data_IF_549010322359
#
_entry.id   IF_549010322359
#
_cell.length_a   1.000
_cell.length_b   1.000
_cell.length_c   1.000
_cell.angle_alpha   90.00
_cell.angle_beta   90.00
_cell.angle_gamma   90.00
#
_symmetry.space_group_name_H-M   'P 1'
#
loop_
_entity.id
_entity.type
_entity.pdbx_description
1 polymer ?
#
# COMPACT_ATOMS: atom_id res chain seq x y z
N UNK A 1 61.34 75.41 -9.77
CA UNK A 1 60.47 75.38 -8.46
C UNK A 1 58.93 74.74 -9.39
N UNK A 2 59.41 73.16 -10.16
CA UNK A 2 57.84 72.71 -10.07
C UNK A 2 57.98 71.13 -10.58
N UNK A 3 59.29 70.62 -10.05
CA UNK A 3 58.93 69.57 -10.49
C UNK A 3 59.07 68.81 -8.63
N UNK A 4 59.39 69.51 -7.40
CA UNK A 4 59.36 68.38 -6.16
C UNK A 4 57.87 69.06 -5.85
N UNK A 5 56.41 69.17 -6.62
CA UNK A 5 55.38 69.64 -6.27
C UNK A 5 54.65 68.23 -6.40
N UNK A 6 54.87 67.62 -7.49
CA UNK A 6 54.29 66.52 -8.08
C UNK A 6 54.31 65.44 -7.78
N UNK A 7 55.61 65.39 -6.98
CA UNK A 7 56.32 64.20 -5.87
C UNK A 7 55.70 63.68 -4.49
N UNK A 8 55.23 65.03 -3.87
CA UNK A 8 54.36 64.97 -2.77
C UNK A 8 52.84 64.84 -2.81
N UNK A 9 52.41 64.88 -3.99
CA UNK A 9 50.70 64.21 -4.57
C UNK A 9 50.44 63.13 -4.50
N UNK A 10 51.86 62.64 -4.85
CA UNK A 10 52.12 60.78 -5.36
C UNK A 10 52.07 60.19 -4.27
N UNK A 11 52.68 60.47 -3.02
CA UNK A 11 52.67 59.69 -1.87
C UNK A 11 51.33 60.20 -0.90
N UNK A 12 50.84 61.39 -1.04
CA UNK A 12 49.54 61.35 -0.21
C UNK A 12 48.35 60.32 -1.10
N UNK A 13 48.72 59.79 -2.14
CA UNK A 13 47.34 59.16 -2.67
C UNK A 13 47.66 57.14 -2.59
N UNK A 14 48.95 57.15 -1.79
CA UNK A 14 49.24 56.13 -2.09
C UNK A 14 48.80 55.43 -0.43
N UNK A 15 48.44 56.30 0.32
CA UNK A 15 47.84 55.90 1.95
C UNK A 15 46.23 55.67 2.18
N UNK A 16 45.58 56.35 1.10
CA UNK A 16 44.35 55.81 1.62
C UNK A 16 43.66 54.06 0.32
N UNK A 17 44.52 53.56 0.37
CA UNK A 17 43.82 51.46 0.43
C UNK A 17 44.65 51.10 1.00
N UNK A 18 44.88 51.29 1.95
CA UNK A 18 44.80 49.94 3.12
C UNK A 18 43.57 49.15 2.60
N UNK A 19 43.98 47.78 1.92
CA UNK A 19 42.52 47.15 1.78
C UNK A 19 42.29 47.08 3.07
N UNK A 20 40.84 47.19 3.44
CA UNK A 20 40.51 46.54 4.27
C UNK A 20 40.44 45.20 4.25
N UNK A 21 41.44 44.60 4.54
CA UNK A 21 41.29 42.96 4.69
C UNK A 21 40.04 42.95 5.84
N UNK A 22 38.97 42.90 5.07
CA UNK A 22 37.91 41.72 5.33
C UNK A 22 39.02 41.01 5.78
N UNK A 23 39.08 40.41 7.06
CA UNK A 23 39.59 38.98 7.39
C UNK A 23 38.30 37.97 7.46
N UNK A 24 38.31 37.24 6.12
CA UNK A 24 37.42 36.13 6.26
C UNK A 24 37.25 35.69 7.48
N UNK A 25 36.31 35.62 8.30
CA UNK A 25 36.36 35.10 9.59
C UNK A 25 35.67 33.99 9.44
N UNK A 26 36.54 32.84 9.91
CA UNK A 26 36.33 31.25 9.18
C UNK A 26 35.76 30.74 10.82
N UNK A 27 34.95 30.38 11.14
CA UNK A 27 34.32 29.93 12.35
C UNK A 27 35.16 28.81 12.53
N UNK A 28 35.72 28.44 13.39
CA UNK A 28 36.54 27.45 13.86
C UNK A 28 35.61 25.84 13.66
N UNK A 29 35.95 24.88 13.69
CA UNK A 29 35.11 23.92 13.38
C UNK A 29 34.69 23.23 14.93
N UNK A 30 33.25 22.55 15.20
CA UNK A 30 34.43 21.63 16.43
C UNK A 30 34.97 20.95 16.68
N UNK A 31 34.96 20.49 18.06
CA UNK A 31 36.47 19.97 18.21
C UNK A 31 35.71 19.11 19.79
N UNK A 32 37.18 17.64 19.23
CA UNK A 32 36.94 17.25 20.39
C UNK A 32 35.68 16.85 21.18
N UNK A 33 34.73 15.94 19.82
CA UNK A 33 33.53 15.65 19.51
C UNK A 33 33.62 14.39 20.35
N UNK A 34 32.74 13.46 20.97
CA UNK A 34 32.62 12.21 21.56
C UNK A 34 31.00 12.38 21.25
N UNK A 35 30.42 10.64 21.65
CA UNK A 35 29.23 10.41 21.82
C UNK A 35 29.41 9.06 22.57
N UNK A 36 28.50 8.93 23.86
CA UNK A 36 28.45 7.88 24.16
C UNK A 36 26.70 7.60 24.33
N UNK A 37 26.52 6.13 24.34
CA UNK A 37 25.64 5.41 24.56
C UNK A 37 24.38 5.76 25.85
N UNK A 38 22.95 6.28 25.66
CA UNK A 38 22.62 6.08 27.05
C UNK A 38 21.92 5.09 27.82
N UNK A 39 21.85 4.47 26.65
CA UNK A 39 21.16 2.97 26.55
C UNK A 39 21.19 2.13 25.15
N UNK A 40 20.37 1.16 24.46
CA UNK A 40 20.35 0.90 23.28
C UNK A 40 19.70 2.01 22.31
N UNK A 41 19.23 2.70 22.43
CA UNK A 41 18.41 3.43 21.60
C UNK A 41 19.33 5.01 21.80
N UNK A 42 19.42 5.72 22.43
CA UNK A 42 19.76 7.21 22.72
C UNK A 42 20.78 7.17 22.63
N UNK A 43 21.91 8.15 21.71
CA UNK A 43 22.93 8.38 21.79
C UNK A 43 23.30 9.95 22.11
N UNK A 44 23.76 10.32 22.80
CA UNK A 44 24.61 12.01 23.30
C UNK A 44 25.92 12.03 22.42
N UNK A 45 25.90 12.74 21.79
CA UNK A 45 27.15 13.51 21.19
C UNK A 45 27.32 14.96 21.69
N UNK A 46 28.25 14.56 22.28
CA UNK A 46 29.36 15.96 22.93
C UNK A 46 29.96 16.50 22.14
N UNK A 47 30.51 17.56 21.94
CA UNK A 47 31.63 18.81 21.07
C UNK A 47 32.01 19.65 21.92
N UNK A 48 32.79 20.40 21.80
CA UNK A 48 33.79 21.50 22.15
C UNK A 48 34.13 22.64 21.67
N UNK A 49 33.69 23.80 21.75
CA UNK A 49 33.84 25.29 20.74
C UNK A 49 33.73 26.13 21.74
N UNK A 50 35.32 27.08 21.05
CA UNK A 50 35.39 28.07 21.67
C UNK A 50 35.33 29.36 20.92
N UNK A 51 34.40 30.12 20.82
CA UNK A 51 34.44 31.40 20.31
C UNK A 51 35.52 32.39 20.08
N UNK A 52 35.11 32.70 18.79
CA UNK A 52 36.46 33.63 18.19
C UNK A 52 36.75 35.25 18.88
N UNK A 53 37.91 35.58 18.99
CA UNK A 53 37.82 36.63 19.72
C UNK A 53 36.92 37.80 18.57
N UNK A 54 37.03 37.76 17.13
CA UNK A 54 37.18 38.54 15.77
C UNK A 54 35.25 37.98 15.88
N UNK A 55 34.72 36.95 16.41
CA UNK A 55 33.29 36.62 16.32
C UNK A 55 32.33 38.12 17.27
N UNK A 56 31.96 39.34 16.47
CA UNK A 56 31.00 40.52 16.95
C UNK A 56 30.08 39.48 18.71
N UNK A 57 29.34 39.90 19.55
CA UNK A 57 28.57 39.59 20.52
C UNK A 57 27.14 39.41 19.82
N UNK A 58 26.57 40.20 19.55
CA UNK A 58 25.44 40.28 18.43
C UNK A 58 24.91 38.89 17.60
N UNK A 59 26.56 38.55 17.00
CA UNK A 59 25.96 37.36 15.80
C UNK A 59 25.30 35.78 17.00
N UNK A 60 24.69 35.04 16.53
CA UNK A 60 23.98 34.14 17.12
C UNK A 60 24.39 33.05 16.88
N UNK A 61 24.36 31.73 17.88
CA UNK A 61 25.62 30.84 16.92
C UNK A 61 24.50 29.64 17.59
N UNK A 62 24.97 28.96 16.23
CA UNK A 62 24.14 27.67 16.45
C UNK A 62 24.75 26.17 15.62
N UNK A 63 24.51 25.30 16.47
CA UNK A 63 25.26 24.01 15.81
C UNK A 63 24.33 23.05 14.94
N UNK A 64 24.73 22.70 13.33
CA UNK A 64 23.87 22.57 12.57
C UNK A 64 24.58 21.03 12.50
N UNK A 65 23.37 20.00 13.07
CA UNK A 65 23.50 18.85 12.89
C UNK A 65 22.88 18.24 11.55
N UNK A 66 23.41 17.50 10.63
CA UNK A 66 23.52 16.73 9.63
C UNK A 66 23.27 15.37 9.70
N UNK A 67 22.13 14.13 9.37
CA UNK A 67 22.60 12.65 9.47
C UNK A 67 22.31 12.39 7.94
N UNK A 68 23.28 11.30 7.11
CA UNK A 68 23.73 11.23 5.68
C UNK A 68 22.44 11.00 5.59
N UNK A 69 21.04 10.02 6.29
CA UNK A 69 19.94 9.92 5.57
C UNK A 69 18.99 10.44 5.04
N UNK A 70 19.51 11.89 4.61
CA UNK A 70 17.92 12.41 4.13
C UNK A 70 17.04 13.40 5.30
N UNK A 71 16.80 12.85 6.84
CA UNK A 71 16.17 14.17 7.62
C UNK A 71 16.79 14.98 7.66
N UNK A 72 15.79 16.34 7.83
CA UNK A 72 16.00 17.38 7.90
C UNK A 72 16.59 17.65 8.87
N UNK A 73 17.55 18.42 8.86
CA UNK A 73 18.98 18.73 10.11
C UNK A 73 18.40 19.26 11.02
N UNK A 74 19.30 18.89 12.63
CA UNK A 74 18.34 19.21 13.11
C UNK A 74 19.50 20.98 13.98
N UNK A 75 19.24 21.71 14.17
CA UNK A 75 19.69 23.46 15.16
C UNK A 75 19.57 22.80 16.28
N UNK A 76 20.63 23.67 17.17
CA UNK A 76 20.55 23.70 18.80
C UNK A 76 21.62 24.10 19.07
N UNK A 77 21.22 25.42 20.33
CA UNK A 77 22.68 26.34 20.61
C UNK A 77 23.38 25.43 22.01
N UNK A 78 23.48 24.64 22.55
CA UNK A 78 23.80 23.39 23.04
C UNK A 78 24.52 22.99 22.41
N UNK A 79 26.18 22.70 23.23
CA UNK A 79 27.42 22.04 22.71
C UNK A 79 27.31 20.60 22.76
N UNK A 80 26.04 20.02 22.91
CA UNK A 80 25.43 18.46 23.24
C UNK A 80 23.98 18.22 22.12
N UNK A 81 24.03 17.35 22.02
CA UNK A 81 22.88 16.84 20.90
C UNK A 81 22.35 14.92 20.82
N UNK A 82 21.09 14.93 21.04
CA UNK A 82 20.82 13.54 21.72
C UNK A 82 19.84 12.79 20.62
N UNK A 83 20.00 11.85 19.67
CA UNK A 83 19.53 11.35 18.48
C UNK A 83 19.00 9.70 18.76
N UNK A 84 18.29 9.34 18.39
CA UNK A 84 17.77 7.90 18.23
C UNK A 84 18.22 7.27 17.39
N UNK A 85 18.53 6.12 17.47
CA UNK A 85 19.58 5.38 16.55
C UNK A 85 18.45 3.74 16.65
N UNK A 86 18.41 2.99 15.19
CA UNK A 86 17.98 2.00 15.29
C UNK A 86 19.43 0.98 14.75
N UNK A 87 19.44 -0.01 15.51
CA UNK A 87 20.93 -1.06 15.56
C UNK A 87 20.75 -1.36 13.92
N UNK A 88 19.64 -1.56 12.68
CA UNK A 88 19.73 -2.34 11.48
C UNK A 88 20.21 -0.58 10.93
N UNK A 89 19.65 0.52 11.61
CA UNK A 89 20.45 1.87 10.65
C UNK A 89 22.12 2.30 10.82
N UNK A 90 23.07 1.46 11.76
CA UNK A 90 23.95 1.91 12.33
C UNK A 90 24.80 0.64 11.39
N UNK A 91 24.36 -0.33 10.78
CA UNK A 91 24.74 -1.73 9.65
C UNK A 91 24.98 -0.28 8.31
N UNK A 92 24.04 -0.16 7.76
CA UNK A 92 24.35 1.21 6.82
C UNK A 92 25.17 2.09 7.29
N UNK A 93 25.63 2.32 6.17
CA UNK A 93 26.26 4.00 6.14
C UNK A 93 25.69 5.00 6.60
N UNK A 94 24.44 4.94 7.30
CA UNK A 94 23.78 6.01 8.16
C UNK A 94 24.02 6.28 9.70
N UNK A 95 24.96 5.59 9.96
CA UNK A 95 25.62 6.22 11.37
C UNK A 95 26.47 7.26 11.28
N UNK A 96 26.91 8.02 10.26
CA UNK A 96 27.95 9.67 10.33
C UNK A 96 26.84 10.47 10.51
N UNK A 97 27.45 11.52 11.69
CA UNK A 97 26.96 12.88 12.15
C UNK A 97 27.85 13.80 11.76
N UNK A 98 27.35 14.78 10.76
CA UNK A 98 28.22 15.87 10.40
C UNK A 98 27.25 16.75 11.62
N UNK A 99 28.67 17.53 11.98
CA UNK A 99 28.65 19.00 12.80
C UNK A 99 28.79 19.68 12.87
N UNK A 100 28.37 21.19 12.42
CA UNK A 100 29.04 22.23 12.17
C UNK A 100 28.55 23.49 12.78
N UNK A 101 29.56 24.55 13.22
CA UNK A 101 29.01 26.07 13.97
C UNK A 101 28.44 26.83 12.78
N UNK A 102 27.26 27.29 12.53
CA UNK A 102 26.85 28.48 12.21
C UNK A 102 26.39 29.57 12.76
N UNK A 103 27.07 30.99 12.22
CA UNK A 103 26.81 31.94 12.97
C UNK A 103 25.79 32.90 11.90
N UNK A 104 24.74 33.65 12.65
CA UNK A 104 24.37 34.52 11.75
C UNK A 104 24.44 35.90 12.32
N UNK A 105 24.68 36.64 12.02
CA UNK A 105 25.49 37.96 12.22
C UNK A 105 24.69 39.48 11.86
N UNK A 106 24.54 40.60 12.09
CA UNK A 106 23.94 41.38 11.20
C UNK A 106 24.76 41.62 10.03
N UNK A 107 24.04 41.08 8.47
CA UNK A 107 24.83 41.14 7.12
C UNK A 107 25.55 40.62 6.76
N UNK A 108 25.81 38.94 7.11
CA UNK A 108 26.20 38.16 7.17
C UNK A 108 25.98 36.82 7.51
N UNK A 109 26.23 35.68 7.30
CA UNK A 109 26.08 34.24 7.54
C UNK A 109 27.45 33.65 7.50
N UNK A 110 28.13 32.74 8.73
CA UNK A 110 29.38 32.25 8.80
C UNK A 110 29.36 30.95 9.03
N UNK A 111 29.86 30.25 8.43
CA UNK A 111 30.02 28.25 8.37
C UNK A 111 31.29 27.96 9.17
N UNK A 112 31.34 27.09 9.80
CA UNK A 112 32.17 26.37 9.97
C UNK A 112 32.92 25.15 9.15
N UNK A 113 33.72 24.56 8.67
CA UNK A 113 34.60 22.92 8.56
C UNK A 113 33.19 22.29 9.23
N UNK A 114 32.76 20.95 8.74
CA UNK A 114 31.70 20.07 9.44
C UNK A 114 33.22 18.89 10.21
N UNK A 115 32.68 18.92 11.48
CA UNK A 115 33.47 17.89 11.84
C UNK A 115 32.50 16.25 11.86
N UNK A 116 33.34 15.47 11.45
CA UNK A 116 32.26 13.87 11.37
C UNK A 116 32.45 13.04 12.69
N UNK A 117 31.37 12.35 13.25
CA UNK A 117 31.19 11.36 14.05
C UNK A 117 30.51 10.23 13.63
N UNK A 118 31.66 8.88 13.86
CA UNK A 118 31.07 7.77 13.23
C UNK A 118 30.11 7.27 14.75
N UNK A 119 28.87 6.86 14.38
CA UNK A 119 28.17 6.32 15.43
C UNK A 119 28.38 4.70 16.06
N UNK A 120 29.14 3.97 16.55
CA UNK A 120 29.06 2.67 16.80
C UNK A 120 28.04 1.94 17.52
N UNK A 121 27.55 1.48 16.76
CA UNK A 121 26.93 0.00 17.77
C UNK A 121 27.32 -0.13 18.77
N UNK A 122 26.54 -0.19 20.33
CA UNK A 122 26.99 -0.81 21.17
C UNK A 122 27.26 -2.03 21.51
N UNK A 123 26.25 -3.03 20.49
CA UNK A 123 26.28 -4.50 20.43
C UNK A 123 26.34 -4.86 18.78
N UNK A 124 26.19 -5.74 18.46
CA UNK A 124 26.27 -6.43 17.48
C UNK A 124 24.51 -6.99 17.22
N UNK A 125 24.71 -6.14 15.78
CA UNK A 125 23.16 -6.52 15.11
C UNK A 125 22.86 -7.65 15.01
N UNK A 126 21.96 -8.47 15.65
CA UNK A 126 21.00 -9.80 15.31
C UNK A 126 19.77 -9.49 16.00
N UNK A 127 18.95 -10.65 14.61
CA UNK A 127 17.39 -10.95 15.46
C UNK A 127 17.49 -11.98 16.61
N UNK A 128 16.89 -11.72 17.18
CA UNK A 128 16.90 -11.92 18.81
C UNK A 128 15.36 -13.23 19.11
N UNK A 129 14.36 -12.31 18.11
CA UNK A 129 12.78 -12.70 18.42
C UNK A 129 12.33 -12.51 16.77
N UNK A 130 11.22 -14.19 16.52
CA UNK A 130 10.12 -13.97 15.77
C UNK A 130 8.69 -13.60 16.18
N UNK A 131 8.11 -13.13 15.08
CA UNK A 131 6.73 -12.83 15.13
C UNK A 131 6.68 -11.75 16.33
N UNK A 132 7.15 -10.85 16.09
CA UNK A 132 7.02 -9.94 17.06
C UNK A 132 5.84 -9.11 16.99
N UNK A 133 4.73 -8.73 17.31
CA UNK A 133 3.58 -8.58 17.14
C UNK A 133 2.97 -7.69 18.38
N UNK A 134 2.16 -6.22 18.79
CA UNK A 134 1.40 -5.69 19.45
C UNK A 134 0.33 -5.54 19.44
N UNK A 135 -0.84 -6.20 19.94
CA UNK A 135 -2.28 -6.32 19.59
C UNK A 135 -2.38 -4.78 20.55
N UNK A 136 -3.55 -4.47 19.30
CA UNK A 136 -4.03 -3.58 20.19
C UNK A 136 -5.48 -3.64 21.41
N UNK A 137 -5.02 -3.10 22.32
CA UNK A 137 -5.86 -3.08 23.47
C UNK A 137 -6.99 -1.94 24.06
N UNK A 138 -7.15 -1.33 23.61
CA UNK A 138 -8.03 0.59 23.89
C UNK A 138 -7.05 1.23 23.75
N UNK A 139 -6.25 1.31 25.02
CA UNK A 139 -5.46 2.49 25.93
C UNK A 139 -4.11 1.79 26.13
N UNK A 140 -3.76 0.15 25.89
CA UNK A 140 -2.25 -0.18 25.81
C UNK A 140 -2.27 -1.17 24.62
N UNK A 141 -1.13 -1.64 24.38
CA UNK A 141 -0.44 -3.05 23.58
C UNK A 141 0.08 -4.23 23.86
N UNK A 142 -0.43 -5.07 24.09
CA UNK A 142 -0.19 -6.55 24.49
C UNK A 142 0.86 -6.78 23.11
N UNK A 143 2.41 -7.06 23.83
CA UNK A 143 3.44 -7.19 22.26
C UNK A 143 3.90 -8.64 22.61
N UNK A 144 4.19 -9.64 21.92
CA UNK A 144 4.36 -10.91 22.34
C UNK A 144 5.23 -11.18 20.81
N UNK A 145 6.10 -12.47 21.24
CA UNK A 145 7.18 -12.51 20.42
C UNK A 145 7.86 -14.56 20.77
N UNK A 146 8.31 -14.45 19.84
CA UNK A 146 9.09 -16.09 19.87
C UNK A 146 10.60 -15.71 20.11
N UNK A 147 11.20 -16.61 21.14
CA UNK A 147 12.55 -16.01 21.31
C UNK A 147 13.27 -17.18 20.42
N UNK A 148 14.42 -16.82 19.47
CA UNK A 148 15.00 -17.39 18.43
C UNK A 148 15.62 -18.81 19.23
N UNK A 149 16.65 -18.69 20.50
CA UNK A 149 17.48 -18.91 21.04
C UNK A 149 16.96 -19.40 22.63
N UNK A 150 15.67 -20.32 23.00
CA UNK A 150 15.55 -20.34 24.38
C UNK A 150 16.53 -20.09 25.32
N UNK A 151 17.74 -20.25 25.21
CA UNK A 151 18.95 -19.82 26.34
C UNK A 151 19.89 -19.57 26.22
N UNK A 152 20.38 -18.19 26.53
CA UNK A 152 19.49 -17.74 27.27
C UNK A 152 18.33 -16.87 26.98
N UNK A 153 17.39 -16.98 27.31
CA UNK A 153 15.79 -16.14 26.60
C UNK A 153 16.72 -14.56 26.99
N UNK A 154 15.96 -13.36 25.35
CA UNK A 154 16.65 -11.94 25.18
C UNK A 154 15.91 -11.12 26.18
N UNK A 155 16.41 -10.18 26.37
CA UNK A 155 15.98 -9.37 27.55
C UNK A 155 15.00 -8.24 26.60
N UNK A 156 13.38 -8.48 26.46
CA UNK A 156 13.06 -7.17 25.87
C UNK A 156 12.65 -6.28 26.74
N UNK A 157 12.60 -4.74 26.35
CA UNK A 157 13.10 -3.59 26.81
C UNK A 157 12.06 -2.44 25.50
N UNK A 158 11.21 -1.61 26.16
CA UNK A 158 10.67 -0.54 25.22
C UNK A 158 10.80 0.63 26.03
N UNK A 159 10.58 1.78 24.89
CA UNK A 159 10.75 3.15 25.20
C UNK A 159 9.79 3.76 24.27
N UNK A 160 8.90 4.94 24.89
CA UNK A 160 8.33 5.78 23.85
C UNK A 160 9.49 6.97 23.84
N UNK A 161 9.35 7.15 22.47
CA UNK A 161 10.47 8.65 22.49
C UNK A 161 10.12 9.72 22.52
N UNK A 162 10.72 10.46 23.02
CA UNK A 162 10.29 11.82 23.55
C UNK A 162 11.48 12.48 23.95
N UNK A 163 11.13 14.18 23.76
CA UNK A 163 11.74 15.00 24.66
C UNK A 163 12.14 15.35 25.89
N UNK A 164 10.70 14.60 26.80
CA UNK A 164 11.15 15.25 27.93
C UNK A 164 11.88 14.40 28.85
N UNK A 165 12.36 14.66 29.90
CA UNK A 165 13.13 13.91 30.85
C UNK A 165 12.52 12.39 31.65
N UNK A 166 11.36 12.59 31.35
CA UNK A 166 11.13 11.17 31.64
C UNK A 166 10.93 9.88 30.48
N UNK A 167 10.98 10.20 29.60
CA UNK A 167 10.95 9.54 28.54
C UNK A 167 12.56 9.30 27.70
N UNK A 168 13.39 10.73 28.33
CA UNK A 168 15.11 10.08 28.30
C UNK A 168 15.16 9.74 28.67
N UNK A 169 14.85 9.17 30.02
CA UNK A 169 15.38 8.56 31.36
C UNK A 169 15.41 7.16 31.55
N UNK A 170 14.28 7.14 31.11
CA UNK A 170 13.26 5.45 31.59
C UNK A 170 13.31 4.03 30.36
N UNK A 171 13.87 3.45 30.31
CA UNK A 171 14.30 2.41 29.48
C UNK A 171 13.23 1.05 30.07
N UNK A 172 12.19 0.81 29.79
CA UNK A 172 10.82 -0.32 30.58
C UNK A 172 11.36 -1.48 29.94
N UNK A 173 11.31 -2.14 31.08
CA UNK A 173 11.74 -3.52 31.03
C UNK A 173 10.23 -4.34 30.36
N UNK A 174 10.27 -5.03 29.77
CA UNK A 174 9.11 -6.08 30.05
C UNK A 174 9.34 -7.05 30.89
N UNK A 175 8.39 -7.56 32.20
CA UNK A 175 8.53 -8.64 32.60
C UNK A 175 7.57 -9.47 31.76
N UNK A 176 7.84 -10.41 31.22
CA UNK A 176 7.65 -11.28 30.83
C UNK A 176 6.47 -12.40 31.51
N UNK A 177 5.77 -11.99 31.40
CA UNK A 177 4.65 -12.67 32.51
C UNK A 177 3.35 -13.45 31.99
N UNK A 178 3.75 -14.78 32.10
CA UNK A 178 3.14 -15.55 31.21
C UNK A 178 3.75 -16.59 29.51
N UNK A 179 4.13 -17.73 29.99
CA UNK A 179 4.53 -18.40 28.29
C UNK A 179 3.39 -18.69 28.05
N UNK A 180 2.57 -18.45 27.63
CA UNK A 180 1.47 -18.60 26.90
C UNK A 180 1.68 -19.74 25.42
N UNK A 181 1.91 -21.04 25.60
CA UNK A 181 1.91 -21.46 24.23
C UNK A 181 3.40 -20.89 24.25
N UNK A 182 4.73 -21.20 24.53
CA UNK A 182 5.86 -20.95 24.04
C UNK A 182 6.39 -19.23 23.90
N UNK A 183 5.14 -18.35 23.40
CA UNK A 183 5.23 -17.25 23.67
C UNK A 183 5.43 -16.37 24.61
N UNK A 184 5.96 -15.66 24.43
CA UNK A 184 6.43 -14.11 25.95
C UNK A 184 5.21 -13.24 25.74
N UNK A 185 4.59 -12.87 26.80
CA UNK A 185 3.88 -11.82 26.26
C UNK A 185 4.15 -10.29 27.31
N UNK A 186 3.76 -9.20 26.78
CA UNK A 186 4.06 -7.92 28.00
C UNK A 186 2.90 -7.20 27.82
N UNK A 187 2.48 -6.39 27.82
CA UNK A 187 1.78 -5.27 28.27
C UNK A 187 2.36 -3.92 28.36
N UNK A 188 2.76 -3.52 27.02
CA UNK A 188 3.22 -2.23 26.92
C UNK A 188 2.63 -0.74 27.07
N UNK A 189 2.68 -0.35 28.02
CA UNK A 189 1.25 0.63 28.44
C UNK A 189 2.10 2.36 27.76
N UNK A 190 1.36 2.95 26.54
CA UNK A 190 1.79 3.99 25.68
C UNK A 190 1.08 5.21 26.17
N UNK A 191 1.38 6.33 26.47
CA UNK A 191 0.57 7.66 26.65
C UNK A 191 0.32 8.33 25.58
N UNK A 192 -0.76 8.88 24.97
CA UNK A 192 -1.23 9.21 23.79
C UNK A 192 -0.87 8.51 22.31
N UNK A 193 -0.02 9.48 21.53
CA UNK A 193 0.21 8.82 19.74
C UNK A 193 1.24 8.36 19.33
N UNK A 194 1.89 8.63 20.12
CA UNK A 194 3.79 7.92 20.08
C UNK A 194 3.61 6.45 20.14
N UNK A 195 4.42 6.08 19.02
CA UNK A 195 4.71 4.46 18.69
C UNK A 195 6.15 4.67 19.48
N UNK A 196 6.28 3.17 20.88
CA UNK A 196 7.37 3.12 21.26
C UNK A 196 8.47 2.02 20.52
N UNK A 197 9.45 2.19 20.64
CA UNK A 197 10.82 1.61 20.51
C UNK A 197 10.72 0.48 20.92
N UNK A 198 11.26 -0.49 20.56
CA UNK A 198 11.69 -1.87 21.07
C UNK A 198 13.04 -2.48 21.47
N UNK A 199 13.57 -2.54 22.14
CA UNK A 199 15.02 -3.18 22.12
C UNK A 199 14.91 -4.77 22.49
N UNK A 200 15.43 -5.45 21.66
CA UNK A 200 15.89 -6.89 22.12
C UNK A 200 17.22 -7.02 22.57
N UNK A 201 17.45 -7.78 23.66
CA UNK A 201 19.00 -7.64 24.15
C UNK A 201 19.26 -9.12 24.69
N UNK A 202 21.16 -9.64 23.86
CA UNK A 202 21.61 -10.43 24.79
C UNK A 202 22.36 -10.01 25.10
N UNK A 203 23.55 -10.63 25.78
CA UNK A 203 25.19 -10.28 26.02
C UNK A 203 25.51 -9.65 25.09
N UNK A 204 25.77 -10.11 23.96
CA UNK A 204 26.71 -9.68 22.91
C UNK A 204 25.89 -8.78 21.84
N UNK A 205 24.50 -9.21 21.86
CA UNK A 205 24.11 -8.79 20.53
C UNK A 205 22.62 -7.85 20.99
N UNK A 206 22.13 -7.25 19.87
CA UNK A 206 20.90 -6.60 20.10
C UNK A 206 20.29 -6.52 18.53
N UNK A 207 18.96 -6.18 18.90
CA UNK A 207 18.38 -5.66 17.88
C UNK A 207 17.10 -4.55 18.47
N UNK A 208 17.44 -3.78 17.79
CA UNK A 208 15.90 -2.42 17.85
C UNK A 208 15.26 -2.23 16.77
N UNK A 209 13.85 -1.99 16.93
CA UNK A 209 13.18 -1.69 15.85
C UNK A 209 11.88 -1.26 16.03
N UNK A 210 10.75 -0.70 15.09
CA UNK A 210 9.80 0.05 15.66
C UNK A 210 8.50 -1.28 15.47
N UNK A 211 7.42 -1.58 16.68
CA UNK A 211 6.62 -2.34 16.38
C UNK A 211 5.87 -2.80 15.44
N UNK A 212 5.40 -3.86 14.97
CA UNK A 212 4.13 -3.93 14.23
C UNK A 212 3.00 -4.50 14.76
N UNK A 213 2.03 -3.34 14.47
CA UNK A 213 0.67 -3.41 15.12
C UNK A 213 -0.37 -4.49 14.52
N UNK A 214 -1.25 -4.98 15.00
CA UNK A 214 -2.24 -6.07 15.11
C UNK A 214 -2.94 -5.83 15.57
N UNK A 215 -4.28 -6.42 14.84
CA UNK A 215 -5.67 -7.24 15.63
C UNK A 215 -6.03 -8.19 15.88
N UNK A 216 -6.74 -8.71 16.37
CA UNK A 216 -7.29 -10.57 16.47
C UNK A 216 -7.74 -10.36 15.15
N UNK A 217 -7.83 -10.90 14.10
CA UNK A 217 -9.04 -11.42 12.77
C UNK A 217 -10.13 -11.61 13.77
N UNK A 218 -11.29 -10.96 13.09
CA UNK A 218 -12.63 -10.12 13.31
C UNK A 218 -13.43 -11.32 13.04
N UNK A 219 -14.63 -12.11 13.47
CA UNK A 219 -15.64 -13.02 13.31
C UNK A 219 -16.62 -12.09 11.86
N UNK A 220 -16.32 -13.29 11.08
CA UNK A 220 -17.67 -12.58 9.56
C UNK A 220 -18.58 -13.29 10.32
N UNK A 221 -19.75 -12.65 10.29
CA UNK A 221 -21.14 -13.17 9.69
C UNK A 221 -21.77 -13.41 8.67
N UNK A 222 -22.47 -13.97 7.95
CA UNK A 222 -22.78 -14.09 6.75
C UNK A 222 -24.70 -14.38 6.66
N UNK A 223 -25.45 -12.84 6.04
CA UNK A 223 -26.40 -13.65 5.84
C UNK A 223 -26.98 -13.63 4.69
N UNK A 224 -27.45 -14.21 4.01
CA UNK A 224 -28.54 -13.95 2.44
C UNK A 224 -29.78 -12.78 1.99
N UNK A 225 -29.36 -11.83 1.77
CA UNK A 225 -30.27 -10.76 1.12
C UNK A 225 -30.82 -11.23 -0.08
N UNK A 226 -32.05 -12.15 -0.13
CA UNK A 226 -32.66 -11.98 -1.53
C UNK A 226 -31.26 -13.12 -2.60
N UNK A 227 -30.90 -12.14 -3.29
CA UNK A 227 -30.04 -12.75 -4.61
C UNK A 227 -28.45 -12.08 -4.43
N UNK A 228 -28.14 -11.66 -3.38
CA UNK A 228 -27.12 -11.09 -2.86
C UNK A 228 -26.54 -11.39 -1.49
N UNK A 229 -24.94 -11.44 -0.51
CA UNK A 229 -24.61 -12.26 0.39
C UNK A 229 -24.38 -10.59 0.80
N UNK A 230 -25.18 -10.31 2.14
CA UNK A 230 -24.52 -9.87 3.44
C UNK A 230 -23.14 -10.45 4.15
N UNK A 231 -22.15 -9.72 3.88
CA UNK A 231 -20.89 -9.67 5.09
C UNK A 231 -20.86 -9.00 6.45
N UNK A 232 -21.23 -9.06 7.18
CA UNK A 232 -20.32 -8.22 8.72
C UNK A 232 -19.38 -8.54 9.51
N UNK A 233 -18.68 -7.79 9.79
CA UNK A 233 -17.47 -7.83 10.68
C UNK A 233 -17.81 -6.83 11.85
N UNK A 234 -17.23 -7.68 13.23
CA UNK A 234 -17.41 -7.00 14.40
C UNK A 234 -15.83 -6.28 14.44
N UNK A 235 -15.61 -4.92 14.19
CA UNK A 235 -14.29 -4.68 14.72
C UNK A 235 -13.93 -3.54 15.60
N UNK A 236 -12.57 -3.31 16.55
CA UNK A 236 -12.84 -2.76 17.61
C UNK A 236 -12.70 -1.43 16.87
N UNK A 237 -13.34 -0.22 17.41
CA UNK A 237 -13.57 1.16 17.28
C UNK A 237 -11.95 1.24 18.25
N UNK A 238 -11.12 2.53 16.99
CA UNK A 238 -9.70 2.90 17.28
C UNK A 238 -9.79 4.26 17.47
N UNK A 239 -10.57 5.00 16.65
CA UNK A 239 -10.64 6.40 16.61
C UNK A 239 -10.59 6.70 15.17
N UNK A 240 -10.51 5.60 14.28
CA UNK A 240 -9.81 5.54 12.83
C UNK A 240 -10.81 4.79 11.97
N UNK A 241 -10.03 5.64 10.81
CA UNK A 241 -10.85 4.36 9.64
C UNK A 241 -10.01 3.10 9.17
N UNK A 242 -10.70 1.87 8.62
CA UNK A 242 -10.04 1.06 8.62
C UNK A 242 -10.58 1.09 7.05
N UNK A 243 -9.24 0.07 6.38
CA UNK A 243 -9.66 -0.14 4.97
C UNK A 243 -9.84 -1.80 4.81
N UNK A 244 -10.97 -2.67 4.49
CA UNK A 244 -11.10 -3.77 4.19
C UNK A 244 -10.54 -4.30 3.09
N UNK A 245 -9.86 -4.89 2.25
CA UNK A 245 -9.76 -5.64 1.37
C UNK A 245 -9.99 -7.13 1.26
N UNK A 246 -11.14 -6.97 0.88
CA UNK A 246 -11.70 -8.55 0.19
C UNK A 246 -11.82 -9.19 -1.42
N UNK A 247 -11.35 -9.93 -1.26
CA UNK A 247 -11.10 -11.12 -2.83
C UNK A 247 -12.11 -12.66 -2.46
N UNK A 248 -12.45 -12.85 -3.24
CA UNK A 248 -13.30 -13.88 -3.09
C UNK A 248 -13.20 -14.54 -4.32
N UNK A 249 -13.72 -16.00 -4.36
CA UNK A 249 -13.67 -17.29 -5.44
C UNK A 249 -15.24 -17.62 -5.40
N UNK A 250 -15.56 -18.06 -6.26
CA UNK A 250 -17.22 -18.31 -6.93
C UNK A 250 -16.99 -19.53 -7.57
N UNK A 251 -17.40 -20.47 -7.61
CA UNK A 251 -17.22 -21.95 -8.18
C UNK A 251 -15.98 -22.45 -8.21
N UNK A 252 -14.96 -21.80 -7.70
CA UNK A 252 -13.08 -21.72 -7.94
C UNK A 252 -13.16 -20.76 -9.40
N UNK A 253 -13.64 -19.67 -9.48
CA UNK A 253 -13.12 -18.61 -10.38
C UNK A 253 -12.93 -17.41 -9.61
N UNK A 254 -11.66 -16.91 -9.72
CA UNK A 254 -11.50 -15.79 -8.89
C UNK A 254 -11.99 -14.44 -8.97
N UNK A 255 -12.67 -13.84 -8.30
CA UNK A 255 -13.58 -12.91 -8.51
C UNK A 255 -12.76 -11.42 -8.31
N UNK A 256 -12.83 -10.18 -8.89
CA UNK A 256 -11.80 -9.32 -8.85
C UNK A 256 -12.10 -8.64 -7.40
N UNK A 257 -10.87 -7.93 -6.98
CA UNK A 257 -10.33 -7.86 -5.52
C UNK A 257 -11.61 -5.76 -5.80
N UNK A 258 -11.82 -6.13 -3.97
CA UNK A 258 -12.69 -5.11 -3.79
C UNK A 258 -11.91 -4.20 -2.50
N UNK A 259 -12.07 -3.03 -2.57
CA UNK A 259 -11.46 -2.61 -1.38
C UNK A 259 -13.02 -1.61 -0.68
N UNK A 260 -12.96 -1.66 0.42
CA UNK A 260 -13.66 -0.43 1.54
C UNK A 260 -13.35 0.43 2.10
N UNK A 261 -13.76 1.29 2.32
CA UNK A 261 -13.37 2.04 3.77
C UNK A 261 -14.48 2.15 4.62
N UNK A 262 -14.37 2.07 6.29
CA UNK A 262 -15.01 2.66 7.36
C UNK A 262 -15.14 2.52 7.94
N UNK A 263 -15.42 3.05 9.60
CA UNK A 263 -15.13 3.46 10.63
C UNK A 263 -15.86 2.23 11.95
N UNK A 264 -16.38 1.57 11.77
CA UNK A 264 -17.06 1.30 13.13
C UNK A 264 -17.94 -0.34 12.85
N UNK A 265 -19.00 -0.17 12.34
CA UNK A 265 -19.87 -1.51 11.45
C UNK A 265 -19.36 -1.56 10.22
N UNK A 266 -19.33 -2.89 9.61
CA UNK A 266 -19.36 -3.21 8.23
C UNK A 266 -19.99 -3.73 7.84
N UNK A 267 -20.98 -3.69 6.67
CA UNK A 267 -22.00 -4.51 5.67
C UNK A 267 -21.29 -4.23 4.90
N UNK A 268 -21.14 -5.88 3.66
CA UNK A 268 -21.10 -5.47 2.25
C UNK A 268 -22.49 -6.03 1.93
N UNK A 269 -23.13 -5.51 1.17
CA UNK A 269 -24.54 -5.71 0.45
C UNK A 269 -24.58 -6.43 -0.89
N UNK A 270 -23.80 -5.50 -1.50
CA UNK A 270 -23.35 -6.29 -3.04
C UNK A 270 -22.56 -7.05 -3.47
N UNK A 271 -22.14 -8.66 -2.90
CA UNK A 271 -22.04 -9.42 -3.10
C UNK A 271 -23.00 -10.34 -4.10
N UNK A 272 -23.03 -10.60 -5.01
CA UNK A 272 -24.04 -11.75 -6.42
C UNK A 272 -23.86 -13.28 -5.44
N UNK A 273 -25.25 -13.93 -5.29
CA UNK A 273 -25.54 -14.82 -4.57
C UNK A 273 -25.89 -16.00 -5.44
N UNK A 274 -25.08 -16.98 -5.45
CA UNK A 274 -25.76 -17.97 -6.18
C UNK A 274 -25.43 -19.32 -5.40
N UNK A 275 -26.69 -19.74 -4.75
CA UNK A 275 -26.75 -20.84 -4.08
C UNK A 275 -26.34 -22.21 -4.17
N UNK A 276 -25.54 -21.91 -5.78
CA UNK A 276 -24.88 -23.39 -5.71
C UNK A 276 -23.67 -23.66 -6.24
N UNK A 277 -23.27 -22.48 -5.54
CA UNK A 277 -21.72 -22.00 -5.64
C UNK A 277 -21.41 -21.90 -4.17
N UNK A 278 -19.92 -22.97 -3.82
CA UNK A 278 -19.14 -22.42 -2.87
C UNK A 278 -18.47 -21.29 -3.23
N UNK A 279 -18.43 -20.24 -2.36
CA UNK A 279 -17.75 -19.01 -1.94
C UNK A 279 -16.11 -19.29 -1.08
N UNK A 280 -15.44 -19.06 -1.62
CA UNK A 280 -14.25 -18.85 -0.82
C UNK A 280 -13.55 -17.75 -0.61
N UNK A 281 -14.01 -16.70 0.48
CA UNK A 281 -13.59 -15.65 0.86
C UNK A 281 -12.41 -14.98 1.50
N UNK A 282 -11.52 -14.21 1.63
CA UNK A 282 -10.19 -13.66 1.60
C UNK A 282 -10.46 -12.61 2.01
N UNK A 283 -9.68 -12.19 3.08
CA UNK A 283 -10.24 -11.02 3.83
C UNK A 283 -8.92 -10.23 4.80
N UNK A 284 -8.59 -9.05 4.59
CA UNK A 284 -7.48 -8.14 5.05
C UNK A 284 -8.15 -6.76 5.31
N UNK A 285 -7.58 -6.66 7.01
CA UNK A 285 -7.66 -5.50 7.20
C UNK A 285 -6.75 -4.31 7.38
N UNK A 286 -6.94 -3.03 7.32
CA UNK A 286 -5.73 -1.99 7.71
C UNK A 286 -6.37 -1.19 8.19
N UNK A 287 -5.54 -0.42 8.33
CA UNK A 287 -6.04 1.12 8.96
C UNK A 287 -5.78 2.06 7.91
N UNK A 288 -6.33 3.78 7.27
CA UNK A 288 -6.19 4.16 6.65
C UNK A 288 -4.86 5.09 6.52
N UNK A 289 -3.96 5.64 5.40
CA UNK A 289 -2.52 6.18 5.18
C UNK A 289 -2.69 7.25 6.43
N UNK A 290 -3.81 7.74 6.55
CA UNK A 290 -3.50 8.60 8.18
C UNK A 290 -3.49 8.55 9.34
N UNK A 291 -3.78 7.35 9.35
CA UNK A 291 -3.95 6.61 10.71
C UNK A 291 -2.14 5.63 10.98
N UNK A 292 -2.07 5.31 12.74
CA UNK A 292 -1.07 4.47 12.82
C UNK A 292 -1.29 3.39 12.19
N UNK A 293 -0.29 2.74 11.30
CA UNK A 293 -0.89 1.38 10.28
C UNK A 293 -0.83 0.27 11.52
N UNK A 294 -1.78 -0.35 11.77
CA UNK A 294 -2.37 -1.30 12.21
C UNK A 294 -3.08 -2.73 11.34
N UNK A 295 -2.95 -3.73 11.48
CA UNK A 295 -3.25 -4.67 10.18
C UNK A 295 -3.83 -6.18 11.20
N UNK A 296 -4.80 -6.56 10.25
CA UNK A 296 -5.33 -7.96 10.66
C UNK A 296 -4.29 -9.02 9.92
N UNK A 297 -4.10 -10.34 10.05
CA UNK A 297 -3.82 -11.65 9.77
C UNK A 297 -4.82 -11.56 8.63
N UNK A 298 -4.06 -12.48 7.07
CA UNK A 298 -4.78 -12.54 6.47
C UNK A 298 -5.63 -13.71 6.66
N UNK A 299 -7.28 -13.92 6.79
CA UNK A 299 -8.32 -14.87 6.85
C UNK A 299 -8.78 -15.12 5.81
N UNK A 300 -9.61 -16.57 5.93
CA UNK A 300 -10.25 -17.47 4.65
C UNK A 300 -11.15 -17.79 5.72
N UNK A 301 -13.07 -17.34 4.95
CA UNK A 301 -13.94 -18.44 5.31
C UNK A 301 -14.47 -18.98 3.88
N UNK A 302 -14.81 -19.82 4.20
CA UNK A 302 -16.29 -20.44 3.60
C UNK A 302 -17.23 -20.33 3.27
N UNK A 303 -18.21 -20.53 2.51
CA UNK A 303 -19.72 -20.15 2.32
C UNK A 303 -20.55 -20.91 1.67
N UNK A 304 -21.30 -21.44 1.43
CA UNK A 304 -22.58 -22.13 0.32
C UNK A 304 -22.04 -23.44 0.35
N UNK A 305 -22.84 -24.17 -0.64
CA UNK A 305 -22.55 -25.65 -0.82
C UNK A 305 -21.67 -25.90 -2.39
N UNK A 306 -21.43 -26.95 -2.77
CA UNK A 306 -20.68 -27.12 -3.89
C UNK A 306 -22.27 -28.32 -4.55
N UNK A 307 -23.16 -27.99 -4.16
CA UNK A 307 -24.17 -29.12 -4.70
C UNK A 307 -24.45 -28.44 -6.30
N UNK A 308 -24.72 -29.62 -6.88
CA UNK A 308 -25.39 -29.77 -8.15
C UNK A 308 -26.64 -29.00 -8.35
N UNK A 309 -26.75 -27.79 -8.62
CA UNK A 309 -28.15 -27.28 -9.00
C UNK A 309 -28.20 -27.82 -10.75
N UNK A 310 -29.36 -28.32 -10.31
CA UNK A 310 -29.84 -28.27 -11.71
C UNK A 310 -31.06 -27.26 -11.45
N UNK A 311 -29.94 -26.31 -12.90
CA UNK A 311 -31.23 -25.37 -13.73
C UNK A 311 -32.43 -26.11 -14.20
N UNK A 312 -33.52 -25.49 -13.28
CA UNK A 312 -34.77 -26.63 -13.48
C UNK A 312 -34.97 -25.75 -15.20
N UNK A 313 -35.19 -24.46 -15.33
CA UNK A 313 -35.51 -24.03 -16.13
C UNK A 313 -34.55 -24.45 -17.47
N UNK A 314 -33.12 -24.91 -17.42
CA UNK A 314 -32.55 -26.19 -18.68
C UNK A 314 -33.18 -27.56 -18.42
N UNK A 315 -33.34 -28.16 -17.99
CA UNK A 315 -34.33 -29.02 -17.03
C UNK A 315 -35.54 -29.08 -18.06
N UNK A 316 -36.49 -28.23 -17.91
CA UNK A 316 -37.22 -28.26 -18.40
C UNK A 316 -37.33 -28.22 -20.37
N UNK A 317 -36.70 -26.60 -20.61
CA UNK A 317 -36.12 -26.74 -22.02
C UNK A 317 -35.87 -27.87 -22.59
N UNK A 318 -34.90 -28.89 -22.17
CA UNK A 318 -34.73 -30.04 -22.78
C UNK A 318 -35.93 -31.19 -22.94
N UNK A 319 -36.53 -31.09 -21.36
CA UNK A 319 -37.68 -32.17 -21.77
C UNK A 319 -39.04 -32.02 -22.04
N UNK A 320 -39.17 -30.70 -22.25
CA UNK A 320 -40.47 -30.78 -22.86
C UNK A 320 -40.30 -31.11 -24.42
N UNK A 321 -39.61 -30.23 -25.81
CA UNK A 321 -39.34 -31.08 -26.98
C UNK A 321 -39.58 -32.37 -27.00
N UNK A 322 -38.68 -32.99 -26.13
CA UNK A 322 -38.36 -34.59 -26.36
C UNK A 322 -39.90 -34.66 -25.74
N UNK A 323 -40.69 -34.85 -25.07
CA UNK A 323 -42.00 -34.78 -25.08
C UNK A 323 -42.86 -34.62 -26.03
N UNK A 324 -42.74 -33.30 -26.46
CA UNK A 324 -43.80 -33.06 -27.74
C UNK A 324 -43.28 -33.84 -28.94
N UNK A 325 -41.63 -34.03 -28.74
CA UNK A 325 -41.49 -35.31 -30.29
C UNK A 325 -41.97 -36.53 -30.08
N UNK A 326 -42.02 -37.08 -29.36
CA UNK A 326 -42.54 -38.33 -28.66
C UNK A 326 -43.84 -38.32 -28.62
N UNK A 327 -44.68 -37.22 -28.35
CA UNK A 327 -46.55 -37.42 -28.14
C UNK A 327 -46.49 -37.52 -29.42
N UNK A 328 -45.74 -36.57 -31.09
CA UNK A 328 -46.16 -36.17 -32.19
C UNK A 328 -46.01 -37.71 -33.10
N UNK A 329 -44.74 -38.20 -32.44
CA UNK A 329 -44.64 -39.36 -33.03
C UNK A 329 -45.91 -40.94 -33.00
N UNK A 330 -46.39 -40.53 -31.53
CA UNK A 330 -47.18 -41.58 -31.03
C UNK A 330 -48.14 -41.47 -31.66
N UNK A 331 -48.75 -40.12 -31.84
CA UNK A 331 -50.13 -39.49 -32.91
C UNK A 331 -49.78 -40.04 -34.25
N UNK A 332 -48.66 -39.63 -34.85
CA UNK A 332 -48.72 -40.00 -36.31
C UNK A 332 -48.63 -41.73 -36.27
N UNK A 333 -48.01 -42.82 -35.08
CA UNK A 333 -48.17 -43.71 -34.76
C UNK A 333 -49.67 -44.34 -35.00
N UNK A 334 -50.49 -43.36 -34.16
CA UNK A 334 -51.99 -43.94 -33.67
C UNK A 334 -52.89 -43.70 -35.39
N UNK A 335 -52.31 -42.62 -35.99
CA UNK A 335 -53.11 -42.32 -37.09
C UNK A 335 -52.74 -43.09 -38.01
N UNK A 336 -51.87 -44.00 -38.33
CA UNK A 336 -51.06 -44.80 -39.60
C UNK A 336 -51.45 -46.21 -38.70
N UNK A 337 -52.02 -46.14 -37.90
CA UNK A 337 -52.09 -47.85 -37.34
C UNK A 337 -53.88 -47.82 -37.24
N UNK A 338 -54.55 -46.94 -37.18
CA UNK A 338 -56.07 -46.67 -36.94
C UNK A 338 -56.64 -46.28 -38.06
N UNK A 339 -55.72 -45.64 -39.40
CA UNK A 339 -55.91 -45.19 -40.84
C UNK A 339 -57.21 -45.41 -41.11
N UNK A 340 -58.07 -46.87 -41.14
CA UNK A 340 -58.97 -47.38 -41.46
C UNK A 340 -60.28 -46.46 -40.54
N UNK A 341 -59.92 -46.46 -39.61
CA UNK A 341 -60.92 -45.25 -38.94
C UNK A 341 -61.50 -43.82 -39.08
N UNK A 342 -59.96 -43.21 -39.13
CA UNK A 342 -60.05 -42.39 -39.35
C UNK A 342 -60.10 -41.32 -40.88
N UNK A 343 -60.12 -42.56 -41.90
CA UNK A 343 -60.33 -42.29 -43.67
C UNK A 343 -61.44 -43.45 -43.90
N UNK A 344 -62.87 -43.05 -43.58
CA UNK A 344 -63.43 -44.00 -44.97
C UNK A 344 -63.76 -43.31 -45.45
N UNK A 345 -62.97 -43.90 -46.80
CA UNK A 345 -63.44 -43.73 -48.19
C UNK A 345 -63.21 -42.34 -48.67
N UNK A 346 -61.83 -41.82 -48.52
CA UNK A 346 -61.47 -40.48 -49.87
C UNK A 346 -61.13 -41.33 -50.79
N UNK A 347 -61.54 -41.32 -52.14
CA UNK A 347 -61.14 -41.70 -53.48
C UNK A 347 -59.80 -40.84 -53.69
N UNK A 348 -58.56 -41.62 -54.24
CA UNK A 348 -57.38 -40.65 -54.05
C UNK A 348 -56.91 -39.64 -55.50
N UNK A 349 -58.54 -39.64 -56.40
CA UNK A 349 -58.21 -38.85 -57.34
C UNK A 349 -58.57 -37.24 -56.65
N UNK A 350 -58.88 -36.82 -55.49
CA UNK A 350 -58.91 -35.26 -55.14
C UNK A 350 -57.48 -34.57 -54.33
N UNK A 351 -56.11 -35.98 -54.30
CA UNK A 351 -54.88 -35.45 -54.14
C UNK A 351 -53.80 -34.99 -55.21
N UNK A 352 -54.35 -35.78 -55.75
CA UNK A 352 -53.17 -35.57 -57.06
C UNK A 352 -53.45 -34.89 -58.10
N UNK A 353 -54.90 -33.57 -57.80
CA UNK A 353 -55.17 -32.63 -58.85
C UNK A 353 -54.42 -31.34 -57.93
N UNK A 354 -53.76 -31.68 -56.52
CA UNK A 354 -53.48 -30.14 -55.97
C UNK A 354 -51.85 -30.23 -56.44
N UNK A 355 -51.11 -31.43 -56.58
CA UNK A 355 -49.98 -31.64 -56.95
C UNK A 355 -49.55 -31.52 -58.21
N UNK A 356 -50.47 -31.11 -59.05
CA UNK A 356 -50.55 -31.36 -60.73
C UNK A 356 -50.44 -29.89 -61.37
N UNK A 357 -50.19 -28.55 -60.46
CA UNK A 357 -50.54 -27.14 -61.68
C UNK A 357 -49.20 -26.87 -61.76
N UNK A 358 -48.09 -27.38 -61.30
CA UNK A 358 -46.76 -26.64 -61.92
C UNK A 358 -45.91 -27.36 -63.05
N UNK A 359 -46.69 -28.58 -63.93
CA UNK A 359 -46.06 -29.09 -65.29
C UNK A 359 -47.54 -28.82 -66.67
N UNK A 360 -46.90 -27.34 -67.36
CA UNK A 360 -46.91 -27.42 -69.01
C UNK A 360 -46.85 -26.01 -69.39
N UNK A 361 -46.15 -25.02 -69.66
CA UNK A 361 -46.30 -24.55 -70.70
C UNK A 361 -45.02 -24.99 -71.84
N UNK A 362 -44.34 -25.16 -72.62
CA UNK A 362 -43.10 -25.19 -73.69
C UNK A 362 -43.18 -24.55 -74.62
N UNK A 363 -42.27 -23.86 -75.23
CA UNK A 363 -42.45 -22.93 -76.38
C UNK A 363 -42.45 -23.51 -77.67
N UNK A 364 -42.44 -22.41 -79.03
CA UNK A 364 -41.56 -23.17 -80.08
C UNK A 364 -40.49 -21.40 -80.40
N UNK A 365 -39.64 -22.05 -81.50
CA UNK A 365 -38.42 -20.85 -81.41
C UNK A 365 -38.15 -19.94 -82.63
N UNK A 366 -37.22 -19.50 -82.58
CA UNK A 366 -36.59 -18.35 -83.72
C UNK A 366 -37.20 -17.35 -84.66
N UNK A 367 -36.80 -16.09 -84.07
CA UNK A 367 -36.16 -15.07 -84.99
C UNK A 367 -35.34 -14.34 -84.77
N UNK A 368 -33.98 -14.16 -85.44
CA UNK A 368 -32.92 -13.47 -85.15
C UNK A 368 -32.73 -12.01 -86.13
N UNK A 369 -32.50 -10.84 -85.71
CA UNK A 369 -31.60 -9.85 -86.47
C UNK A 369 -31.34 -8.55 -85.43
N UNK A 370 -30.45 -7.94 -85.11
CA UNK A 370 -29.55 -6.66 -84.58
C UNK A 370 -29.25 -5.78 -85.23
N UNK A 371 -28.67 -4.74 -85.26
CA UNK A 371 -27.78 -4.01 -83.98
C UNK A 371 -27.96 -2.24 -83.99
N UNK A 372 -27.26 -1.68 -82.84
CA UNK A 372 -26.70 -0.36 -82.67
C UNK A 372 -26.95 1.20 -82.54
N UNK A 373 -26.90 2.21 -81.70
CA UNK A 373 -25.61 2.49 -81.76
C UNK A 373 -25.50 3.37 -80.61
N UNK A 374 -24.37 3.46 -79.73
CA UNK A 374 -23.26 5.01 -79.08
C UNK A 374 -23.52 5.69 -78.39
N UNK A 375 -22.72 5.93 -77.21
CA UNK A 375 -21.84 6.64 -76.74
C UNK A 375 -22.84 7.67 -76.00
N UNK A 376 -22.47 8.55 -74.67
CA UNK A 376 -21.21 9.22 -74.05
C UNK A 376 -21.01 9.14 -72.82
N UNK A 377 -19.64 9.34 -72.29
CA UNK A 377 -19.53 9.36 -70.59
C UNK A 377 -19.14 10.82 -70.62
N UNK A 378 -18.08 11.28 -69.39
CA UNK A 378 -17.69 11.11 -68.41
C UNK A 378 -18.04 12.45 -67.30
N UNK A 379 -18.09 12.64 -66.26
CA UNK A 379 -17.25 13.29 -65.40
C UNK A 379 -17.44 13.45 -63.73
N UNK A 380 -17.00 12.82 -62.80
CA UNK A 380 -16.32 13.15 -61.80
C UNK A 380 -16.98 13.89 -60.08
N UNK A 381 -16.16 13.49 -58.81
CA UNK A 381 -16.24 12.56 -58.22
C UNK A 381 -16.44 12.08 -56.73
N UNK A 382 -16.82 11.23 -56.02
CA UNK A 382 -16.37 11.32 -54.31
C UNK A 382 -16.56 12.34 -53.43
N UNK A 383 -17.37 11.69 -52.33
CA UNK A 383 -16.53 11.57 -50.91
C UNK A 383 -17.39 10.24 -49.91
N UNK A 384 -16.49 10.17 -49.45
CA UNK A 384 -16.51 8.93 -48.44
C UNK A 384 -16.38 9.72 -46.66
N UNK A 385 -17.73 9.92 -45.98
CA UNK A 385 -16.93 10.05 -44.89
C UNK A 385 -16.90 9.28 -43.66
N UNK A 386 -15.99 8.83 -43.34
CA UNK A 386 -15.41 7.84 -41.88
C UNK A 386 -15.66 8.95 -40.78
N UNK A 387 -16.31 8.42 -39.67
CA UNK A 387 -15.68 9.54 -38.53
C UNK A 387 -16.98 9.30 -37.08
N UNK A 388 -16.80 8.87 -35.82
CA UNK A 388 -15.68 7.81 -35.07
C UNK A 388 -16.61 7.88 -34.14
N UNK A 389 -15.76 6.99 -32.80
CA UNK A 389 -16.42 6.96 -31.32
C UNK A 389 -16.46 7.49 -30.77
N UNK A 390 -17.39 7.70 -29.25
CA UNK A 390 -16.93 8.27 -27.89
C UNK A 390 -16.47 7.10 -27.11
N UNK A 391 -15.10 7.85 -26.13
CA UNK A 391 -14.91 7.43 -25.49
C UNK A 391 -15.53 6.64 -24.44
#
# INVERSE_FOLDING_TARGET
>A
MRATLHFLTFLSSAITMAPCREADIHLPAPYNTSFHWVDGFLVNVTWFWKRPKELPEDCKVEYMIQRKDNKPGAATHLKHYTDYFLSKDLISSSSELSIHAFAECPGRKLESKPVKVEIRAPKEHAELVKDFKCFFLRSSFNCSWIPIDQSPSPTVSYRVPGQEEEHIKTLTKCKGSSKEKERNVCEVKVKGSQDPLILVESEKRMNTFRPQYAIPVPNVTVQENGQNLQLTWEIPSIGCDWNCFIWYKECGEEMHHREYKFNEKWTVDDIPYNKCCEYEFHYKLATDIYCRNITSENSVFKYGTTKTCFDATKLVTIIIPIIVCFCVALSFYCFKKHEHIFRPGLERSVIKDWFNINRETKNPSDVVYTPNTEMIDPSTPLVIVKNVQPK
#
